data_IF_059878863865
#
_entry.id   IF_059878863865
#
_cell.length_a   1.000
_cell.length_b   1.000
_cell.length_c   1.000
_cell.angle_alpha   90.00
_cell.angle_beta   90.00
_cell.angle_gamma   90.00
#
_symmetry.space_group_name_H-M   'P 1'
#
loop_
_entity.id
_entity.type
_entity.pdbx_description
1 polymer ?
#
# COMPACT_ATOMS: atom_id res chain seq x y z
N UNK A 1 3.69 13.66 -13.18
CA UNK A 1 3.97 12.42 -11.86
C UNK A 1 2.82 11.58 -10.77
N UNK A 2 2.05 12.21 -10.72
CA UNK A 2 0.81 12.27 -10.18
C UNK A 2 -0.53 11.19 -10.52
N UNK A 3 -0.40 11.02 -12.25
CA UNK A 3 -1.29 9.95 -12.82
C UNK A 3 -0.80 8.89 -12.84
N UNK A 4 0.78 8.42 -12.37
CA UNK A 4 0.96 7.24 -12.51
C UNK A 4 0.47 6.78 -10.92
N UNK A 5 0.57 7.33 -10.39
CA UNK A 5 0.32 6.86 -8.65
C UNK A 5 -1.11 6.50 -8.65
N UNK A 6 -2.03 7.20 -9.10
CA UNK A 6 -2.98 7.43 -9.01
C UNK A 6 -4.24 5.68 -10.24
N UNK A 7 -3.42 5.90 -11.13
CA UNK A 7 -3.27 4.42 -11.96
C UNK A 7 -3.02 3.29 -11.30
N UNK A 8 -1.82 3.24 -10.41
CA UNK A 8 -1.21 2.37 -9.86
C UNK A 8 -2.46 2.08 -8.65
N UNK A 9 -2.56 2.82 -7.94
CA UNK A 9 -3.62 2.92 -7.01
C UNK A 9 -5.12 2.39 -7.68
N UNK A 10 -5.39 2.61 -8.49
CA UNK A 10 -6.80 2.21 -9.22
C UNK A 10 -6.96 0.61 -9.52
N UNK A 11 -5.31 0.01 -9.94
CA UNK A 11 -5.00 -0.88 -10.60
C UNK A 11 -5.11 -2.14 -9.14
N UNK A 12 -4.34 -1.65 -8.14
CA UNK A 12 -4.21 -2.09 -7.13
C UNK A 12 -5.91 -3.59 -6.64
N UNK A 13 -5.96 -4.51 -6.24
CA UNK A 13 -6.95 -5.36 -5.75
C UNK A 13 -7.40 -4.70 -4.23
N UNK A 14 -8.37 -5.00 -3.94
CA UNK A 14 -9.26 -4.47 -2.68
C UNK A 14 -8.68 -5.13 -1.42
N UNK A 15 -8.15 -6.54 -1.67
CA UNK A 15 -6.84 -6.77 -0.57
C UNK A 15 -5.38 -6.33 -0.76
N UNK A 16 -5.00 -5.64 -1.64
CA UNK A 16 -3.89 -5.51 -1.24
C UNK A 16 -3.90 -3.81 -0.99
N UNK A 17 -5.14 -2.86 -1.25
CA UNK A 17 -5.15 -1.74 -0.89
C UNK A 17 -5.27 -1.35 0.66
N UNK A 18 -6.61 -2.31 1.48
CA UNK A 18 -6.51 -2.67 2.33
C UNK A 18 -4.81 -3.08 3.06
N UNK A 19 -4.10 -3.94 3.04
CA UNK A 19 -3.16 -3.75 3.67
C UNK A 19 -1.83 -3.21 3.32
N UNK A 20 -2.04 -2.17 2.39
CA UNK A 20 -1.12 -0.77 2.26
C UNK A 20 -2.01 0.67 3.00
N UNK A 21 -3.33 0.15 3.42
CA UNK A 21 -3.86 1.14 4.10
C UNK A 21 -3.82 0.76 5.53
N UNK A 22 -3.53 -0.93 6.12
CA UNK A 22 -3.59 -1.23 7.82
C UNK A 22 -2.15 -0.63 7.95
N UNK A 23 -0.74 -0.61 7.11
CA UNK A 23 0.04 -0.39 7.55
C UNK A 23 0.16 1.33 7.85
N UNK A 24 -0.33 1.99 6.82
CA UNK A 24 -0.54 3.44 7.29
C UNK A 24 -0.77 3.48 8.30
N UNK A 25 -2.26 3.16 8.47
CA UNK A 25 -2.78 3.67 10.04
C UNK A 25 -2.68 2.37 11.21
N UNK A 26 -1.95 1.99 10.82
CA UNK A 26 -1.38 0.67 11.91
C UNK A 26 -2.46 0.10 12.77
N UNK A 27 -3.25 -0.62 12.45
CA UNK A 27 -4.39 -0.69 12.56
C UNK A 27 -5.42 -1.64 10.84
N UNK A 28 -6.32 -2.96 11.45
CA UNK A 28 -6.87 -3.28 10.20
C UNK A 28 -7.60 -1.92 9.57
N UNK A 29 -7.65 -2.15 8.39
CA UNK A 29 -8.57 -1.49 7.90
C UNK A 29 -9.34 -1.89 6.61
N UNK A 30 -10.39 -2.21 6.33
CA UNK A 30 -11.34 -2.73 5.32
C UNK A 30 -11.62 -1.65 3.90
N UNK A 31 -11.85 -1.96 2.53
CA UNK A 31 -13.01 -1.49 2.02
C UNK A 31 -14.39 -1.08 2.31
N UNK A 32 -14.26 0.32 2.33
CA UNK A 32 -13.99 1.84 1.63
C UNK A 32 -12.92 2.57 2.27
N UNK A 33 -12.85 2.10 3.72
CA UNK A 33 -12.33 2.97 4.69
C UNK A 33 -10.77 3.04 3.98
N UNK A 34 -10.04 1.93 3.56
CA UNK A 34 -8.53 1.56 2.78
C UNK A 34 -8.58 3.07 1.84
N UNK A 35 -9.60 3.35 0.74
CA UNK A 35 -9.35 4.32 0.10
C UNK A 35 -9.22 5.69 0.56
N UNK A 36 -10.08 5.82 1.91
CA UNK A 36 -10.25 6.90 2.05
C UNK A 36 -8.62 7.01 2.73
N UNK A 37 -8.08 6.63 3.75
CA UNK A 37 -7.23 6.81 3.96
C UNK A 37 -6.11 7.12 3.12
N UNK A 38 -6.23 6.41 1.90
CA UNK A 38 -5.20 6.75 0.52
C UNK A 38 -5.49 8.20 0.69
N UNK A 39 -6.59 8.29 0.04
CA UNK A 39 -6.87 9.75 -0.31
C UNK A 39 -6.79 10.65 0.61
N UNK A 40 -6.15 10.81 1.65
CA UNK A 40 -6.19 11.71 2.83
C UNK A 40 -4.48 11.86 3.10
N UNK A 41 -4.05 11.11 2.60
CA UNK A 41 -2.55 11.45 2.42
C UNK A 41 -2.11 12.45 1.89
N UNK A 42 -0.81 13.03 2.16
CA UNK A 42 -0.15 14.25 0.65
C UNK A 42 0.36 13.31 -0.04
N UNK A 43 0.25 14.11 -1.46
CA UNK A 43 1.13 13.79 -2.47
C UNK A 43 2.41 12.89 -2.30
N UNK A 44 3.29 13.72 -1.14
CA UNK A 44 4.56 13.52 -0.88
C UNK A 44 4.45 11.82 -0.42
N UNK A 45 3.80 11.85 0.46
CA UNK A 45 3.35 10.40 1.74
C UNK A 45 2.66 9.39 0.40
N UNK A 46 2.24 9.51 -0.75
CA UNK A 46 1.47 8.69 -1.94
C UNK A 46 2.39 8.53 -2.85
N UNK A 47 3.39 9.44 -2.96
CA UNK A 47 4.82 8.86 -3.51
C UNK A 47 5.69 8.20 -2.90
N UNK A 48 5.99 8.42 -1.89
CA UNK A 48 7.12 7.31 -0.77
C UNK A 48 6.54 6.44 -0.81
N UNK A 49 5.02 5.90 -0.53
CA UNK A 49 4.67 4.77 -0.33
C UNK A 49 4.58 3.61 -1.82
N UNK A 50 4.44 4.76 -2.92
CA UNK A 50 4.16 3.99 -4.28
C UNK A 50 5.60 3.75 -4.42
N UNK A 51 6.79 4.64 -4.70
CA UNK A 51 8.00 4.35 -4.62
C UNK A 51 8.69 2.87 -3.81
N UNK A 52 8.27 2.78 -2.38
CA UNK A 52 8.44 1.89 -1.73
C UNK A 52 8.00 0.27 -2.55
N UNK A 53 6.68 0.36 -2.21
CA UNK A 53 5.52 -0.72 -3.02
C UNK A 53 6.18 -1.09 -4.76
N UNK A 54 6.71 0.34 -5.34
CA UNK A 54 7.39 -0.42 -6.53
C UNK A 54 8.82 -0.68 -6.79
N UNK A 55 9.22 -0.10 -5.94
CA UNK A 55 10.62 -0.04 -6.27
C UNK A 55 11.78 -1.25 -5.15
N UNK A 56 11.07 -1.41 -4.35
CA UNK A 56 11.72 -2.25 -2.80
C UNK A 56 10.97 -3.40 -3.13
N UNK A 57 9.70 -3.33 -3.71
CA UNK A 57 8.73 -4.99 -3.85
C UNK A 57 8.20 -4.73 -4.50
N UNK A 58 8.98 -5.18 -6.08
CA UNK A 58 8.44 -5.11 -7.57
C UNK A 58 7.00 -6.29 -7.47
N UNK A 59 6.25 -5.64 -7.70
CA UNK A 59 4.77 -6.44 -7.06
C UNK A 59 4.50 -8.22 -8.02
N UNK A 60 5.21 -8.74 -7.21
CA UNK A 60 4.70 -10.00 -6.66
C UNK A 60 5.17 -10.62 -5.81
N UNK A 61 5.25 -10.36 -4.62
CA UNK A 61 5.67 -11.22 -3.69
C UNK A 61 4.26 -11.50 -2.32
N UNK A 62 3.96 -12.86 -2.85
CA UNK A 62 3.65 -13.90 -1.99
C UNK A 62 4.52 -14.22 -0.84
N UNK A 63 5.68 -13.59 -0.26
CA UNK A 63 6.73 -13.82 1.15
C UNK A 63 5.60 -12.79 2.00
N UNK A 64 4.83 -11.62 2.20
CA UNK A 64 4.04 -11.11 2.45
C UNK A 64 2.95 -12.06 3.15
N UNK A 65 2.63 -13.57 2.79
CA UNK A 65 2.01 -13.87 2.89
C UNK A 65 1.85 -14.98 4.28
N UNK A 66 3.61 -15.48 4.44
CA UNK A 66 3.75 -16.13 6.23
C UNK A 66 4.47 -15.12 7.01
N UNK A 67 3.78 -15.17 8.09
CA UNK A 67 4.11 -14.93 9.24
C UNK A 67 5.16 -15.72 9.65
N UNK A 68 6.35 -14.92 9.81
CA UNK A 68 7.44 -14.61 10.96
C UNK A 68 8.23 -13.93 10.80
N UNK A 69 8.99 -13.53 11.72
CA UNK A 69 9.77 -11.89 11.84
C UNK A 69 11.21 -11.93 12.51
N UNK A 70 11.21 -11.02 12.51
CA UNK A 70 12.51 -10.46 12.88
C UNK A 70 13.71 -11.43 13.53
N UNK A 71 14.72 -11.65 13.08
CA UNK A 71 16.41 -12.12 13.39
C UNK A 71 16.88 -12.89 12.05
N UNK A 72 17.99 -12.54 11.50
CA UNK A 72 19.43 -12.20 12.40
C UNK A 72 20.07 -11.29 11.25
#
# INVERSE_FOLDING_TARGET
>A
MTADISKWWAGLKVSEKERVATKIAKRPVSYPECTAIWNSLSDERQRSIYEHCSDAHGYLLKEWFEGNPLTD
#
